data_IF_376420069743
#
_entry.id   IF_376420069743
#
_cell.length_a   1.000
_cell.length_b   1.000
_cell.length_c   1.000
_cell.angle_alpha   90.00
_cell.angle_beta   90.00
_cell.angle_gamma   90.00
#
_symmetry.space_group_name_H-M   'P 1'
#
loop_
_entity.id
_entity.type
_entity.pdbx_description
1 polymer ?
#
# COMPACT_ATOMS: atom_id res chain seq x y z
N UNK A 1 22.86 -3.48 18.57
CA UNK A 1 22.55 -2.42 17.43
C UNK A 1 20.80 -3.48 17.20
N UNK A 2 19.87 -2.07 16.29
CA UNK A 2 18.59 -2.27 15.71
C UNK A 2 18.75 -1.96 14.52
N UNK A 3 17.38 -2.68 13.75
CA UNK A 3 16.72 -2.09 12.76
C UNK A 3 15.64 -1.95 12.76
N UNK A 4 15.31 -1.13 11.73
CA UNK A 4 13.54 -0.64 11.71
C UNK A 4 13.29 -0.67 10.53
N UNK A 5 11.85 -1.62 9.75
CA UNK A 5 11.72 -1.78 9.01
C UNK A 5 10.26 -1.28 8.70
N UNK A 6 10.08 -1.05 7.34
CA UNK A 6 8.25 -1.12 6.82
C UNK A 6 8.31 -2.13 6.05
N UNK A 7 7.30 -2.75 7.14
CA UNK A 7 6.35 -4.29 6.33
C UNK A 7 5.20 -4.11 6.37
N UNK A 8 4.81 -5.15 5.08
CA UNK A 8 3.30 -5.42 5.24
C UNK A 8 2.95 -7.03 5.30
N UNK A 9 2.56 -7.25 6.69
CA UNK A 9 2.56 -8.69 7.34
C UNK A 9 0.98 -9.14 6.33
N UNK A 10 1.69 -10.46 5.62
CA UNK A 10 1.05 -11.49 5.35
C UNK A 10 0.28 -12.39 6.12
N UNK A 11 -0.34 -12.44 6.50
CA UNK A 11 -0.94 -13.57 7.76
C UNK A 11 -1.27 -15.46 7.45
N UNK A 12 -2.18 -15.37 6.27
CA UNK A 12 -1.97 -16.44 5.43
C UNK A 12 -0.84 -16.95 5.25
N UNK A 13 0.54 -16.37 4.73
CA UNK A 13 2.05 -16.54 4.83
C UNK A 13 2.83 -16.70 6.01
N UNK A 14 2.19 -16.02 6.75
CA UNK A 14 2.71 -15.80 8.29
C UNK A 14 4.42 -14.94 7.77
N UNK A 15 4.65 -14.24 6.94
CA UNK A 15 5.30 -13.37 5.97
C UNK A 15 5.37 -11.87 6.26
N UNK A 16 6.63 -11.16 6.88
CA UNK A 16 6.43 -9.54 6.86
C UNK A 16 7.20 -9.73 5.22
N UNK A 17 6.35 -8.76 4.07
CA UNK A 17 6.61 -8.52 3.18
C UNK A 17 7.44 -7.34 3.17
N UNK A 18 9.02 -7.07 3.24
CA UNK A 18 9.19 -5.56 3.71
C UNK A 18 9.17 -4.69 2.56
N UNK A 19 8.48 -3.52 2.61
CA UNK A 19 8.28 -2.26 1.89
C UNK A 19 9.37 -1.38 1.99
N UNK A 20 9.91 -1.36 2.65
CA UNK A 20 10.81 0.00 3.23
C UNK A 20 11.75 -0.37 4.06
N UNK A 21 12.88 0.69 4.60
CA UNK A 21 13.87 0.62 5.29
C UNK A 21 14.54 1.91 6.29
N UNK A 22 14.15 1.54 7.05
CA UNK A 22 14.12 3.25 7.91
C UNK A 22 15.71 3.64 8.68
N UNK A 23 16.07 1.97 9.21
CA UNK A 23 17.44 1.97 9.67
C UNK A 23 17.71 0.32 9.79
N UNK A 24 19.28 0.65 9.22
CA UNK A 24 20.11 -0.97 9.15
C UNK A 24 20.73 -1.09 10.27
N UNK A 25 21.18 -2.27 10.94
CA UNK A 25 21.98 -2.17 12.57
C UNK A 25 22.75 -1.04 12.31
N UNK A 26 21.49 0.07 13.21
CA UNK A 26 21.93 0.75 13.69
C UNK A 26 22.44 2.49 12.95
N UNK A 27 22.10 1.96 11.82
CA UNK A 27 22.81 3.11 10.51
C UNK A 27 21.62 3.85 9.85
N UNK A 28 20.89 4.65 10.40
CA UNK A 28 19.45 5.87 10.06
C UNK A 28 19.52 6.05 8.33
N UNK A 29 18.48 5.85 8.07
CA UNK A 29 18.62 6.09 6.05
C UNK A 29 17.01 6.86 5.80
N UNK A 30 16.64 7.88 7.07
CA UNK A 30 15.65 8.45 6.62
C UNK A 30 15.84 9.53 6.06
N UNK A 31 16.55 10.28 5.56
CA UNK A 31 17.30 11.36 4.97
C UNK A 31 17.93 10.77 3.31
N UNK A 32 17.76 9.04 3.60
CA UNK A 32 18.10 8.65 1.90
C UNK A 32 16.64 8.85 0.97
N UNK A 33 17.19 9.49 -0.39
CA UNK A 33 16.40 8.95 -1.10
C UNK A 33 15.46 7.30 -1.42
N UNK A 34 14.61 7.32 -2.25
CA UNK A 34 13.69 5.61 -1.82
C UNK A 34 14.50 4.97 -3.09
N UNK A 35 14.88 5.06 -3.96
CA UNK A 35 15.72 4.43 -5.10
C UNK A 35 16.94 3.71 -4.02
N UNK A 36 17.87 4.53 -3.44
CA UNK A 36 18.91 3.94 -2.72
C UNK A 36 18.24 2.94 -1.53
N UNK A 37 17.13 3.57 -0.91
CA UNK A 37 16.81 2.73 -0.03
C UNK A 37 16.52 1.55 -0.39
N UNK A 38 15.86 1.18 -1.41
CA UNK A 38 15.51 0.37 -2.44
C UNK A 38 16.81 -0.83 -2.80
N UNK A 39 17.56 0.10 -3.24
CA UNK A 39 18.29 -0.61 -4.10
C UNK A 39 19.64 -1.24 -2.49
N UNK A 40 19.69 -0.74 -1.64
CA UNK A 40 20.42 -1.06 -0.48
C UNK A 40 19.64 -1.92 0.69
N UNK A 41 18.73 -2.44 0.72
CA UNK A 41 17.79 -2.98 1.17
C UNK A 41 17.48 -4.10 0.77
N UNK A 42 17.82 -4.49 -0.81
CA UNK A 42 17.62 -5.14 -1.62
C UNK A 42 19.30 -6.37 -1.46
N UNK A 43 19.89 -5.28 -1.41
CA UNK A 43 21.96 -6.05 -1.26
C UNK A 43 21.64 -6.51 0.74
N UNK A 44 20.97 -5.48 1.39
CA UNK A 44 21.45 -6.36 2.48
C UNK A 44 20.41 -7.51 3.10
N UNK A 45 18.94 -7.34 2.19
CA UNK A 45 18.57 -8.84 2.78
C UNK A 45 19.20 -10.07 2.02
N UNK A 46 20.12 -9.86 0.89
CA UNK A 46 20.77 -11.16 0.36
C UNK A 46 21.93 -11.05 1.04
N UNK A 47 22.06 -10.44 2.18
CA UNK A 47 23.41 -10.67 2.74
C UNK A 47 23.29 -12.04 4.37
N UNK A 48 21.74 -11.24 4.40
CA UNK A 48 20.78 -12.06 5.64
C UNK A 48 20.85 -13.95 5.69
N UNK A 49 21.44 -14.64 5.85
CA UNK A 49 20.91 -15.82 5.45
C UNK A 49 19.97 -16.32 6.40
N UNK A 50 18.71 -17.18 6.26
CA UNK A 50 17.70 -18.17 6.88
C UNK A 50 16.53 -16.67 6.82
N UNK A 51 16.82 -15.31 6.23
CA UNK A 51 15.94 -14.48 6.58
C UNK A 51 14.62 -14.33 6.15
N UNK A 52 14.50 -14.73 4.83
CA UNK A 52 13.89 -15.69 3.90
C UNK A 52 12.84 -16.96 4.12
N UNK A 53 13.79 -17.47 5.70
CA UNK A 53 13.07 -18.74 5.90
C UNK A 53 12.29 -19.02 7.54
N UNK A 54 11.83 -20.21 7.65
CA UNK A 54 11.10 -20.02 8.71
C UNK A 54 12.37 -21.19 9.68
N UNK A 55 12.60 -20.18 10.67
CA UNK A 55 13.56 -21.37 11.80
C UNK A 55 13.40 -21.26 12.86
N UNK A 56 13.81 -22.11 13.95
CA UNK A 56 13.46 -21.38 15.20
C UNK A 56 13.79 -20.17 15.96
N UNK A 57 14.43 -19.60 15.29
CA UNK A 57 15.57 -18.07 15.71
C UNK A 57 14.82 -17.08 14.90
N UNK A 58 14.01 -17.44 14.20
CA UNK A 58 13.46 -16.80 12.67
C UNK A 58 11.58 -17.53 12.35
N UNK A 59 10.49 -17.32 13.29
CA UNK A 59 9.75 -18.01 13.03
C UNK A 59 8.97 -17.33 11.95
N UNK A 60 9.13 -15.44 11.32
CA UNK A 60 8.44 -15.42 10.33
C UNK A 60 9.08 -15.01 9.47
N UNK A 61 9.01 -15.35 7.87
CA UNK A 61 9.68 -15.16 6.97
C UNK A 61 9.75 -13.70 6.82
N UNK A 62 10.89 -12.88 6.52
CA UNK A 62 11.27 -11.51 6.20
C UNK A 62 10.94 -11.40 4.20
N UNK A 63 10.54 -10.98 3.84
CA UNK A 63 10.49 -11.00 2.12
C UNK A 63 10.78 -9.65 1.90
N UNK A 64 11.78 -9.02 0.54
CA UNK A 64 11.70 -7.67 0.10
C UNK A 64 10.57 -7.56 -0.76
N UNK A 65 10.02 -6.75 -0.96
CA UNK A 65 9.11 -6.50 -2.06
C UNK A 65 10.39 -5.89 -3.20
N UNK A 66 9.64 -6.73 -4.32
CA UNK A 66 10.08 -6.23 -5.58
C UNK A 66 9.92 -4.86 -6.07
N UNK A 67 10.51 -3.78 -6.51
CA UNK A 67 9.94 -2.40 -7.28
C UNK A 67 10.97 -2.81 -8.80
N UNK A 68 9.59 -1.94 -9.59
CA UNK A 68 9.81 -1.49 -11.27
C UNK A 68 9.56 -0.58 -11.40
N UNK A 69 10.48 -0.09 -12.84
CA UNK A 69 10.14 0.97 -13.65
C UNK A 69 8.42 1.34 -13.90
N UNK A 70 8.05 2.38 -13.95
CA UNK A 70 6.95 3.00 -14.56
C UNK A 70 6.74 3.61 -15.95
N UNK A 71 7.42 2.70 -16.62
CA UNK A 71 7.36 2.96 -18.31
C UNK A 71 6.25 2.01 -18.48
N UNK A 72 5.37 2.38 -19.29
CA UNK A 72 4.14 2.10 -19.64
C UNK A 72 4.17 0.26 -20.17
N UNK A 73 5.69 0.10 -20.82
CA UNK A 73 6.20 -1.65 -20.95
C UNK A 73 6.18 -2.35 -19.29
N UNK A 74 7.06 -1.86 -18.43
CA UNK A 74 7.24 -2.29 -17.10
C UNK A 74 5.51 -2.19 -16.03
N UNK A 75 5.01 -1.64 -16.76
CA UNK A 75 3.54 -1.48 -15.82
C UNK A 75 2.57 -2.62 -16.42
N UNK A 76 3.03 -2.88 -17.51
CA UNK A 76 2.29 -3.74 -18.56
C UNK A 76 2.84 -4.98 -18.18
N UNK A 77 3.89 -5.36 -18.14
CA UNK A 77 4.96 -6.29 -17.62
C UNK A 77 4.04 -6.84 -16.07
N UNK A 78 4.05 -5.95 -15.16
CA UNK A 78 4.40 -6.36 -13.94
C UNK A 78 2.43 -6.64 -13.95
N UNK A 79 1.79 -5.69 -14.31
CA UNK A 79 0.01 -6.34 -14.00
C UNK A 79 -0.45 -7.54 -14.88
N UNK A 80 0.87 -7.94 -15.43
CA UNK A 80 0.49 -9.51 -16.20
C UNK A 80 1.40 -10.23 -15.63
N UNK A 81 2.26 -10.35 -14.26
CA UNK A 81 2.95 -11.27 -13.69
C UNK A 81 2.07 -11.70 -12.54
N UNK A 82 2.69 -12.82 -11.93
CA UNK A 82 1.77 -13.69 -11.20
C UNK A 82 2.67 -13.51 -9.62
N UNK A 83 2.09 -13.07 -8.51
CA UNK A 83 2.84 -12.60 -7.29
C UNK A 83 2.50 -13.62 -6.60
N UNK A 84 3.50 -14.42 -5.35
CA UNK A 84 2.92 -15.75 -4.62
C UNK A 84 1.92 -14.89 -3.98
N UNK A 85 1.17 -14.06 -3.82
CA UNK A 85 0.58 -13.18 -2.78
C UNK A 85 -1.18 -12.25 -3.55
N UNK A 86 -1.73 -12.59 -3.06
CA UNK A 86 -3.02 -11.37 -3.12
C UNK A 86 -2.52 -10.45 -3.10
N UNK A 87 -2.71 -9.69 -4.67
CA UNK A 87 -2.39 -8.06 -5.19
C UNK A 87 -3.47 -7.17 -4.18
N UNK A 88 -2.96 -6.50 -2.78
CA UNK A 88 -3.77 -5.76 -2.85
C UNK A 88 -3.76 -4.49 -3.77
N UNK A 89 -2.59 -3.58 -4.16
CA UNK A 89 -2.25 -2.80 -5.14
C UNK A 89 -1.12 -2.50 -5.31
N UNK A 90 -0.88 -1.11 -6.19
CA UNK A 90 0.40 -0.28 -6.47
C UNK A 90 1.23 0.82 -5.42
N UNK A 91 1.60 0.75 -5.34
CA UNK A 91 2.37 2.17 -4.56
C UNK A 91 3.80 2.57 -5.93
N UNK A 92 3.43 3.80 -5.57
CA UNK A 92 4.10 4.30 -6.84
C UNK A 92 5.12 5.53 -5.86
N UNK A 93 6.10 5.74 -5.69
CA UNK A 93 7.11 6.01 -5.06
C UNK A 93 7.94 7.28 -6.11
N UNK A 94 7.78 8.51 -5.85
CA UNK A 94 9.23 9.45 -6.05
C UNK A 94 10.76 9.14 -6.11
N UNK A 95 11.33 9.02 -6.76
CA UNK A 95 12.70 8.05 -6.79
C UNK A 95 13.25 8.90 -5.60
N UNK A 96 13.57 10.59 -5.50
CA UNK A 96 14.15 11.49 -4.76
C UNK A 96 13.17 11.62 -3.20
N UNK A 97 12.28 11.01 -3.04
CA UNK A 97 11.67 11.35 -1.54
C UNK A 97 12.52 10.60 -0.70
N UNK A 98 12.89 11.29 0.74
CA UNK A 98 13.22 10.84 1.77
C UNK A 98 12.16 10.29 2.69
N UNK A 99 12.39 9.15 3.28
CA UNK A 99 11.19 8.29 4.24
C UNK A 99 11.10 9.65 5.51
N UNK A 100 9.59 9.93 5.45
CA UNK A 100 8.83 11.06 6.36
C UNK A 100 7.63 10.28 6.53
N UNK A 101 7.64 10.20 7.66
CA UNK A 101 6.36 9.56 8.97
C UNK A 101 5.09 10.18 8.07
N UNK A 102 4.21 9.81 7.91
CA UNK A 102 2.80 10.29 7.82
C UNK A 102 2.17 10.36 6.08
N UNK A 103 1.22 10.78 5.74
CA UNK A 103 0.53 10.92 4.53
C UNK A 103 1.75 12.24 3.48
N UNK A 104 2.02 11.35 2.32
CA UNK A 104 2.73 12.40 1.55
C UNK A 104 2.16 12.26 0.31
N UNK A 105 2.25 13.18 -0.60
CA UNK A 105 1.73 12.90 -2.74
C UNK A 105 3.12 12.48 -3.10
N UNK A 106 4.22 12.23 -2.12
CA UNK A 106 5.28 11.64 -2.80
C UNK A 106 5.05 9.96 -3.11
N UNK A 107 4.41 9.77 -2.62
CA UNK A 107 3.62 7.90 -2.76
C UNK A 107 2.45 7.77 -3.05
N UNK A 108 2.20 7.48 -4.55
CA UNK A 108 0.72 7.41 -4.69
C UNK A 108 -0.13 5.79 -4.62
N UNK A 109 -1.10 5.73 -4.44
CA UNK A 109 -1.73 4.13 -4.34
C UNK A 109 -2.48 4.15 -5.42
N UNK A 110 -2.51 2.90 -5.87
CA UNK A 110 -3.80 2.47 -6.91
C UNK A 110 -3.91 0.71 -6.75
N UNK A 111 -5.37 0.84 -6.80
CA UNK A 111 -5.75 -0.76 -6.98
C UNK A 111 -5.50 -0.94 -8.73
N UNK A 112 -5.14 -2.15 -8.65
CA UNK A 112 -4.22 -2.51 -10.25
C UNK A 112 -5.30 -2.39 -11.00
N UNK A 113 -7.09 -2.55 -11.16
CA UNK A 113 -7.68 -2.45 -12.17
C UNK A 113 -7.54 -1.14 -12.21
N UNK A 114 -7.38 0.35 -11.60
CA UNK A 114 -7.21 1.98 -11.59
C UNK A 114 -6.32 1.87 -12.60
N UNK A 115 -5.10 1.26 -12.71
CA UNK A 115 -4.05 2.33 -13.31
C UNK A 115 -4.16 2.29 -15.03
N UNK A 116 -5.01 1.50 -15.72
CA UNK A 116 -5.51 2.04 -17.02
C UNK A 116 -6.26 3.33 -17.34
N UNK A 117 -7.27 3.47 -16.54
CA UNK A 117 -7.90 4.80 -16.82
C UNK A 117 -7.07 5.97 -15.91
N UNK A 118 -6.31 6.17 -14.85
CA UNK A 118 -5.69 7.35 -13.89
C UNK A 118 -4.24 7.49 -14.72
N UNK A 119 -3.89 6.26 -15.35
CA UNK A 119 -2.63 6.73 -16.15
C UNK A 119 -2.42 7.08 -17.78
N UNK A 120 -3.99 6.52 -17.91
CA UNK A 120 -4.48 6.60 -19.42
C UNK A 120 -3.87 5.61 -20.42
N UNK A 121 -3.08 4.46 -19.78
CA UNK A 121 -2.31 3.34 -20.16
C UNK A 121 -3.09 2.15 -20.70
N UNK A 122 -2.84 1.45 -22.23
CA UNK A 122 -3.30 0.03 -22.62
C UNK A 122 -2.48 -0.40 -21.61
N UNK A 123 -3.68 -1.41 -20.84
CA UNK A 123 -2.66 -2.94 -20.23
C UNK A 123 -3.46 -4.05 -20.85
N UNK A 124 -2.66 -5.37 -20.62
CA UNK A 124 -3.04 -7.01 -20.75
C UNK A 124 -4.59 -7.10 -20.12
N UNK A 125 -5.29 -7.38 -20.71
CA UNK A 125 -6.48 -7.92 -19.78
C UNK A 125 -6.08 -9.01 -18.87
N UNK A 126 -6.01 -8.73 -17.66
CA UNK A 126 -5.59 -9.91 -16.40
C UNK A 126 -6.37 -9.85 -15.24
N UNK A 127 -6.24 -10.89 -14.60
CA UNK A 127 -7.18 -11.26 -12.92
C UNK A 127 -7.13 -9.62 -12.50
N UNK A 128 -5.46 -8.72 -12.35
CA UNK A 128 -5.75 -7.86 -11.90
C UNK A 128 -6.28 -6.58 -12.09
N UNK A 129 -6.07 -6.23 -13.39
CA UNK A 129 -6.68 -5.18 -14.28
C UNK A 129 -8.27 -5.64 -14.35
N UNK A 130 -8.75 -6.76 -13.96
CA UNK A 130 -10.36 -6.77 -14.15
C UNK A 130 -10.70 -6.02 -13.13
N UNK A 131 -12.06 -5.28 -13.70
CA UNK A 131 -12.60 -3.84 -12.82
C UNK A 131 -13.43 -4.88 -12.14
N UNK A 132 -13.60 -5.32 -10.79
CA UNK A 132 -15.03 -5.75 -9.97
C UNK A 132 -15.81 -5.03 -9.84
N UNK A 133 -17.00 -5.91 -9.66
CA UNK A 133 -18.55 -5.21 -10.01
C UNK A 133 -18.51 -4.34 -9.05
N UNK A 134 -18.09 -3.69 -7.70
CA UNK A 134 -17.96 -2.34 -7.07
C UNK A 134 -17.58 -1.40 -7.36
N UNK A 135 -16.26 -1.72 -7.96
CA UNK A 135 -15.12 -0.50 -8.63
C UNK A 135 -16.44 0.61 -8.94
N UNK A 136 -17.12 0.49 -9.97
CA UNK A 136 -18.01 1.59 -10.15
C UNK A 136 -18.74 1.98 -9.05
N UNK A 137 -19.28 1.77 -8.19
CA UNK A 137 -20.05 2.11 -7.53
C UNK A 137 -19.40 3.13 -5.78
N UNK A 138 -18.20 2.41 -5.93
CA UNK A 138 -17.21 3.05 -5.00
C UNK A 138 -16.87 4.65 -5.63
N UNK A 139 -16.35 4.47 -6.97
CA UNK A 139 -15.82 5.61 -7.96
C UNK A 139 -16.74 7.03 -8.14
N UNK A 140 -18.20 6.53 -8.07
CA UNK A 140 -19.36 7.39 -7.86
C UNK A 140 -19.56 8.21 -6.25
N UNK A 141 -19.41 7.06 -4.93
CA UNK A 141 -19.08 7.70 -3.93
C UNK A 141 -18.07 8.52 -3.69
N UNK A 142 -16.89 8.22 -4.45
CA UNK A 142 -15.55 9.15 -4.41
C UNK A 142 -15.84 10.35 -5.06
N UNK A 143 -16.47 10.32 -5.98
CA UNK A 143 -16.88 11.56 -6.79
C UNK A 143 -18.02 12.62 -5.63
N UNK A 144 -18.53 11.73 -5.64
CA UNK A 144 -20.11 12.55 -4.75
C UNK A 144 -19.32 13.52 -3.55
N UNK A 145 -18.25 12.56 -2.61
CA UNK A 145 -17.66 12.71 -1.28
C UNK A 145 -16.88 14.21 -1.95
N UNK A 146 -15.90 13.92 -2.90
CA UNK A 146 -15.16 15.03 -3.35
C UNK A 146 -15.95 16.40 -3.34
N UNK A 147 -16.92 16.05 -4.40
CA UNK A 147 -18.01 17.55 -4.71
C UNK A 147 -18.86 17.77 -3.75
N UNK A 148 -19.03 17.47 -2.76
CA UNK A 148 -19.47 17.87 -1.23
C UNK A 148 -18.71 18.85 -0.77
N UNK A 149 -17.24 17.95 -0.06
CA UNK A 149 -16.10 18.81 0.38
C UNK A 149 -15.73 19.78 -0.87
N UNK A 150 -15.93 19.83 -2.05
CA UNK A 150 -15.69 21.44 -2.77
C UNK A 150 -16.25 22.48 -2.23
N UNK A 151 -18.01 21.77 -2.01
CA UNK A 151 -18.44 22.87 -1.69
C UNK A 151 -18.91 23.23 -0.48
N UNK A 152 -18.43 22.16 0.90
CA UNK A 152 -18.16 22.84 1.98
C UNK A 152 -16.42 23.75 2.47
N UNK A 153 -15.14 23.47 1.64
CA UNK A 153 -14.14 24.52 1.78
C UNK A 153 -14.67 25.88 0.75
N UNK A 154 -15.38 25.75 -0.03
CA UNK A 154 -15.87 26.92 -0.50
C UNK A 154 -17.14 27.78 0.54
N UNK A 155 -17.65 26.94 1.67
CA UNK A 155 -18.48 27.88 2.50
C UNK A 155 -17.36 27.74 3.78
N UNK A 156 -15.57 27.78 3.62
CA UNK A 156 -14.98 28.28 4.77
C UNK A 156 -14.87 27.54 6.25
N UNK A 157 -14.97 26.27 5.83
CA UNK A 157 -15.23 24.94 6.86
C UNK A 157 -12.81 24.62 6.28
N UNK A 158 -12.09 24.35 7.51
CA UNK A 158 -10.93 24.03 7.71
C UNK A 158 -10.75 23.14 7.26
N UNK A 159 -9.80 22.05 6.31
CA UNK A 159 -9.39 21.16 5.90
C UNK A 159 -9.16 19.90 7.12
N UNK A 160 -9.26 18.76 7.00
CA UNK A 160 -8.97 18.25 8.02
C UNK A 160 -7.23 18.00 8.72
N UNK A 161 -6.79 18.41 9.87
CA UNK A 161 -5.73 18.01 9.86
C UNK A 161 -4.49 16.61 10.18
N UNK A 162 -5.69 15.63 9.89
CA UNK A 162 -5.48 14.46 10.79
C UNK A 162 -4.56 13.64 9.32
N UNK A 163 -3.32 13.17 9.16
CA UNK A 163 -2.58 12.30 8.23
C UNK A 163 -3.48 11.19 8.11
N UNK A 164 -4.80 10.65 8.55
CA UNK A 164 -5.46 9.32 7.87
C UNK A 164 -5.50 9.90 6.19
N UNK A 165 -5.54 8.62 5.33
CA UNK A 165 -6.04 8.71 4.21
C UNK A 165 -7.91 9.49 4.28
N UNK A 166 -8.24 10.35 3.66
CA UNK A 166 -8.93 11.31 3.52
C UNK A 166 -11.00 9.84 3.12
N UNK A 167 -10.15 8.76 2.34
CA UNK A 167 -11.06 8.21 1.74
C UNK A 167 -10.93 6.83 1.57
N UNK A 168 -10.64 6.15 3.16
CA UNK A 168 -9.77 5.27 3.72
C UNK A 168 -11.36 3.90 3.48
N UNK A 169 -12.93 4.15 4.68
CA UNK A 169 -13.48 3.29 4.41
C UNK A 169 -14.22 3.44 2.75
N UNK A 170 -13.78 4.71 1.43
CA UNK A 170 -14.05 4.26 0.84
C UNK A 170 -13.23 3.43 -0.40
N UNK A 171 -12.22 3.03 -0.07
CA UNK A 171 -11.42 2.34 -1.47
C UNK A 171 -10.74 1.32 -0.62
N UNK A 172 -11.38 0.24 0.18
CA UNK A 172 -11.68 -0.52 1.10
C UNK A 172 -12.35 -1.32 0.91
N UNK A 173 -12.69 -2.29 -0.04
CA UNK A 173 -14.14 -3.16 0.04
C UNK A 173 -14.43 -3.68 1.91
N UNK A 174 -16.02 -3.37 2.19
CA UNK A 174 -16.04 -3.49 3.48
C UNK A 174 -16.08 -5.40 3.24
N UNK A 175 -15.68 -6.30 4.20
CA UNK A 175 -15.90 -7.41 4.20
C UNK A 175 -17.34 -7.69 3.89
N UNK A 176 -17.51 -8.84 3.20
CA UNK A 176 -19.30 -8.84 3.35
C UNK A 176 -20.04 -9.54 4.27
N UNK A 177 -19.29 -9.86 5.55
CA UNK A 177 -20.02 -10.23 6.94
C UNK A 177 -19.27 -9.37 8.13
N UNK A 178 -19.67 -7.84 7.80
CA UNK A 178 -18.80 -6.46 8.95
C UNK A 178 -20.18 -6.48 9.51
N UNK A 179 -20.51 -6.91 10.58
CA UNK A 179 -21.89 -6.82 11.39
C UNK A 179 -21.77 -5.44 12.22
N UNK A 180 -22.17 -4.32 11.24
CA UNK A 180 -22.58 -2.95 11.33
C UNK A 180 -24.17 -2.75 12.11
N UNK A 181 -24.22 -3.39 13.07
CA UNK A 181 -26.14 -3.49 13.76
C UNK A 181 -26.31 -3.74 15.42
N UNK A 182 -25.51 -3.36 16.15
CA UNK A 182 -26.25 -4.08 17.36
C UNK A 182 -25.25 -3.63 18.58
N UNK A 183 -25.37 -1.89 18.21
CA UNK A 183 -25.18 -1.48 19.75
C UNK A 183 -26.74 -1.22 20.13
N UNK A 184 -26.60 -1.48 21.60
CA UNK A 184 -27.71 -1.77 22.44
C UNK A 184 -28.50 -3.00 22.63
N UNK A 185 -27.46 -3.41 23.81
CA UNK A 185 -28.51 -4.38 24.70
C UNK A 185 -27.81 -4.27 25.83
N UNK A 186 -28.06 -3.69 26.91
CA UNK A 186 -27.06 -3.98 28.21
C UNK A 186 -28.27 -5.39 28.81
N UNK A 187 -27.02 -6.44 29.37
CA UNK A 187 -27.70 -6.82 30.30
C UNK A 187 -26.50 -6.73 31.48
N UNK A 188 -27.12 -6.76 32.34
CA UNK A 188 -26.33 -6.91 33.85
C UNK A 188 -26.63 -8.68 33.96
N UNK A 189 -25.56 -9.19 34.61
CA UNK A 189 -25.38 -9.90 35.54
C UNK A 189 -24.13 -10.09 36.34
#
# INVERSE_FOLDING_TARGET
>A
VYSILDCIYNEVKQTYYILDVMCWRGHPVYDCQTDFRFFWLSSKIQEEEGLGEKSRINPYKFVGLQNFPCSSDSLCKVLATDFPFEVDGLLFYHKQTHYTPGSTPLVGWLRPYMVPEILGLSVPTTPLTAKPDYAGRQLQQIIESKKSKKLAAEKGHPAAKNGHYELEHLSTPQPANSPEGQEGAVSQM
#
